data_IF_439990259976
#
_entry.id   IF_439990259976
#
_cell.length_a   1.000
_cell.length_b   1.000
_cell.length_c   1.000
_cell.angle_alpha   90.00
_cell.angle_beta   90.00
_cell.angle_gamma   90.00
#
_symmetry.space_group_name_H-M   'P 1'
#
loop_
_entity.id
_entity.type
_entity.pdbx_description
1 polymer ?
#
# COMPACT_ATOMS: atom_id res chain seq x y z
N UNK A 1 41.28 -33.57 -29.20
CA UNK A 1 39.97 -32.78 -28.07
C UNK A 1 41.03 -32.84 -27.02
N UNK A 2 41.51 -31.48 -26.01
CA UNK A 2 42.31 -31.42 -24.64
C UNK A 2 41.54 -31.78 -23.61
N UNK A 3 42.63 -32.13 -22.84
CA UNK A 3 41.81 -32.92 -21.26
C UNK A 3 40.74 -31.53 -20.94
N UNK A 4 41.18 -30.48 -20.98
CA UNK A 4 40.15 -29.66 -20.35
C UNK A 4 38.80 -29.19 -20.99
N UNK A 5 38.79 -29.90 -22.92
CA UNK A 5 37.81 -29.67 -23.20
C UNK A 5 36.86 -30.96 -22.50
N UNK A 6 37.71 -31.92 -22.68
CA UNK A 6 36.63 -33.35 -21.80
C UNK A 6 36.05 -33.10 -20.69
N UNK A 7 36.69 -32.55 -19.89
CA UNK A 7 36.20 -31.69 -18.86
C UNK A 7 35.26 -30.52 -18.53
N UNK A 8 35.36 -29.93 -19.43
CA UNK A 8 34.26 -29.00 -19.63
C UNK A 8 33.08 -29.65 -20.11
N UNK A 9 32.87 -30.55 -21.22
CA UNK A 9 31.54 -31.43 -21.49
C UNK A 9 31.22 -32.21 -20.62
N UNK A 10 31.85 -33.09 -19.46
CA UNK A 10 31.34 -33.53 -18.38
C UNK A 10 30.96 -32.69 -17.12
N UNK A 11 31.30 -31.49 -16.71
CA UNK A 11 30.98 -30.21 -16.07
C UNK A 11 29.30 -29.89 -16.84
N UNK A 12 29.42 -29.85 -18.15
CA UNK A 12 28.15 -29.84 -18.84
C UNK A 12 27.16 -30.75 -18.97
N UNK A 13 27.35 -31.73 -19.27
CA UNK A 13 26.98 -32.94 -18.84
C UNK A 13 26.07 -33.30 -17.39
N UNK A 14 26.75 -32.92 -16.29
CA UNK A 14 26.64 -33.07 -15.44
C UNK A 14 25.59 -32.00 -14.67
N UNK A 15 25.82 -30.36 -15.63
CA UNK A 15 25.03 -29.62 -14.80
C UNK A 15 23.59 -30.26 -16.09
N UNK A 16 23.33 -30.41 -16.90
CA UNK A 16 22.14 -30.91 -18.12
C UNK A 16 21.65 -32.42 -16.65
N UNK A 17 22.25 -33.22 -16.42
CA UNK A 17 22.03 -34.17 -15.73
C UNK A 17 21.67 -33.89 -14.40
N UNK A 18 21.71 -32.26 -13.77
CA UNK A 18 21.25 -31.77 -12.58
C UNK A 18 19.90 -30.92 -12.83
N UNK A 19 20.04 -30.40 -13.66
CA UNK A 19 18.41 -29.69 -13.90
C UNK A 19 17.64 -30.64 -14.65
N UNK A 20 17.95 -31.46 -15.51
CA UNK A 20 16.90 -33.03 -15.70
C UNK A 20 16.28 -33.11 -14.45
N UNK A 21 17.44 -33.69 -13.13
CA UNK A 21 16.97 -34.12 -11.82
C UNK A 21 16.06 -33.25 -11.45
N UNK A 22 16.54 -31.95 -11.61
CA UNK A 22 15.41 -30.89 -10.62
C UNK A 22 13.75 -30.46 -11.20
N UNK A 23 14.14 -30.80 -13.04
CA UNK A 23 12.62 -31.07 -13.42
C UNK A 23 11.79 -32.69 -13.01
N UNK A 24 12.29 -33.33 -12.61
CA UNK A 24 11.51 -34.45 -12.08
C UNK A 24 11.05 -34.57 -10.64
N UNK A 25 12.13 -33.28 -9.70
CA UNK A 25 11.89 -33.26 -8.70
C UNK A 25 10.36 -31.96 -8.44
N UNK A 26 10.18 -31.72 -9.02
CA UNK A 26 8.94 -30.46 -9.25
C UNK A 26 7.33 -31.01 -9.24
N UNK A 27 7.10 -32.37 -8.61
CA UNK A 27 6.48 -33.37 -8.01
C UNK A 27 6.54 -32.60 -6.99
N UNK A 28 4.96 -32.26 -5.80
CA UNK A 28 4.79 -31.88 -4.92
C UNK A 28 5.33 -32.73 -3.62
N UNK A 29 6.29 -33.97 -3.93
CA UNK A 29 6.67 -34.76 -3.02
C UNK A 29 7.69 -34.02 -2.05
N UNK A 30 8.39 -33.11 -2.64
CA UNK A 30 9.23 -32.89 -1.55
C UNK A 30 9.51 -32.12 -0.42
N UNK A 31 8.31 -31.20 -0.47
CA UNK A 31 7.69 -30.96 0.94
C UNK A 31 7.13 -31.48 2.35
N UNK A 32 6.11 -32.75 1.31
CA UNK A 32 5.87 -33.84 1.57
C UNK A 32 6.76 -34.70 2.71
N UNK A 33 8.00 -34.37 2.23
CA UNK A 33 9.10 -35.55 2.81
C UNK A 33 9.85 -34.64 3.59
N UNK A 34 10.10 -33.71 3.88
CA UNK A 34 10.88 -33.28 4.83
C UNK A 34 9.89 -32.64 6.09
N UNK A 35 8.66 -32.18 6.01
CA UNK A 35 7.35 -32.34 7.03
C UNK A 35 7.49 -33.72 8.13
N UNK A 36 7.58 -34.53 6.90
CA UNK A 36 7.06 -36.10 7.53
C UNK A 36 8.64 -36.43 8.02
N UNK A 37 9.74 -36.44 8.28
CA UNK A 37 10.38 -36.11 8.98
C UNK A 37 10.67 -35.30 10.06
N UNK A 38 10.22 -34.65 10.44
CA UNK A 38 10.01 -33.73 11.90
C UNK A 38 9.02 -34.41 12.58
N UNK A 39 7.91 -34.40 12.06
CA UNK A 39 6.93 -35.06 12.48
C UNK A 39 7.47 -36.78 13.16
N UNK A 40 8.22 -37.90 12.22
CA UNK A 40 8.75 -38.66 12.57
C UNK A 40 10.05 -38.29 13.66
N UNK A 41 10.65 -37.51 13.52
CA UNK A 41 11.53 -37.38 14.78
C UNK A 41 11.11 -36.71 16.08
N UNK A 42 9.96 -36.28 16.10
CA UNK A 42 9.61 -35.37 16.93
C UNK A 42 8.60 -36.81 18.09
N UNK A 43 8.03 -37.43 17.31
CA UNK A 43 6.50 -38.71 17.36
C UNK A 43 7.74 -39.94 17.78
N UNK A 44 9.10 -40.05 17.46
CA UNK A 44 9.80 -41.42 17.12
C UNK A 44 10.58 -41.52 18.18
N UNK A 45 10.96 -40.29 19.01
CA UNK A 45 11.92 -39.67 19.85
C UNK A 45 11.11 -39.88 21.36
N UNK A 46 9.75 -39.83 21.52
CA UNK A 46 8.85 -39.18 22.33
C UNK A 46 9.81 -37.71 23.19
N UNK A 47 10.34 -37.34 22.62
CA UNK A 47 10.85 -36.09 23.53
C UNK A 47 10.05 -34.43 23.37
N UNK A 48 8.63 -35.12 22.20
CA UNK A 48 7.74 -34.22 22.44
C UNK A 48 6.93 -34.55 21.57
N UNK A 49 5.82 -33.62 21.83
CA UNK A 49 4.40 -33.65 20.69
C UNK A 49 4.10 -32.33 20.18
N UNK A 50 3.47 -32.12 18.90
CA UNK A 50 2.68 -30.78 18.43
C UNK A 50 1.30 -30.81 19.29
N UNK A 51 1.69 -29.09 19.67
CA UNK A 51 0.07 -28.64 20.24
C UNK A 51 -0.84 -29.12 18.75
N UNK A 52 -1.96 -29.56 19.87
CA UNK A 52 -3.21 -29.25 19.35
C UNK A 52 -3.39 -27.72 18.04
N UNK A 53 -4.14 -27.93 17.63
CA UNK A 53 -4.33 -26.96 16.34
C UNK A 53 -5.25 -27.07 16.45
N UNK A 54 -6.57 -25.64 16.07
CA UNK A 54 -7.87 -25.84 15.42
C UNK A 54 -7.98 -25.24 14.02
N UNK A 55 -8.61 -25.41 13.14
CA UNK A 55 -8.70 -24.40 11.83
C UNK A 55 -9.82 -23.40 12.55
N UNK A 56 -9.22 -21.77 12.03
CA UNK A 56 -10.56 -20.65 11.82
C UNK A 56 -10.95 -20.90 10.31
N UNK A 57 -10.22 -21.07 9.77
CA UNK A 57 -10.39 -20.56 8.14
C UNK A 57 -9.40 -19.90 7.47
N UNK A 58 -9.03 -19.82 6.28
CA UNK A 58 -8.42 -19.35 5.49
C UNK A 58 -7.86 -17.99 5.56
N UNK A 59 -8.81 -17.23 6.45
CA UNK A 59 -8.62 -15.31 6.67
C UNK A 59 -9.35 -14.57 5.70
N UNK A 60 -9.81 -13.39 5.97
CA UNK A 60 -10.07 -12.39 4.77
C UNK A 60 -9.43 -11.26 4.89
N UNK A 61 -9.20 -10.53 3.82
CA UNK A 61 -8.98 -9.09 3.46
C UNK A 61 -9.50 -8.47 4.32
N UNK A 62 -8.43 -7.52 4.46
CA UNK A 62 -9.09 -5.74 5.56
C UNK A 62 -10.01 -5.73 4.64
N UNK A 63 -11.32 -5.34 5.16
CA UNK A 63 -12.28 -5.12 4.73
C UNK A 63 -13.10 -3.56 5.60
N UNK A 64 -12.40 -3.52 6.70
CA UNK A 64 -13.23 -2.19 7.72
C UNK A 64 -11.99 -1.09 7.61
N UNK A 65 -12.73 0.50 7.94
CA UNK A 65 -12.30 1.47 8.43
C UNK A 65 -12.23 1.59 9.86
N UNK A 66 -11.11 2.42 10.14
CA UNK A 66 -10.49 2.48 11.84
C UNK A 66 -11.78 3.45 12.16
N UNK A 67 -12.62 4.07 13.21
CA UNK A 67 -13.46 5.01 13.36
C UNK A 67 -12.76 6.49 13.79
N UNK A 68 -11.65 6.58 13.35
CA UNK A 68 -10.60 7.85 12.96
C UNK A 68 -10.21 8.07 11.83
N UNK A 69 -10.72 7.09 10.91
CA UNK A 69 -10.75 7.47 9.16
C UNK A 69 -11.96 6.41 8.53
N UNK A 70 -13.09 6.68 8.64
CA UNK A 70 -13.88 6.10 8.53
C UNK A 70 -15.08 5.70 6.75
N UNK A 71 -13.90 7.09 6.28
CA UNK A 71 -14.24 7.06 4.81
C UNK A 71 -13.65 6.06 3.96
N UNK A 72 -13.81 5.14 3.18
CA UNK A 72 -13.19 4.17 2.21
C UNK A 72 -13.34 4.38 1.14
N UNK A 73 -12.25 4.85 0.02
CA UNK A 73 -12.03 4.94 -0.99
C UNK A 73 -10.63 3.97 -1.58
N UNK A 74 -11.00 3.28 -2.83
CA UNK A 74 -10.37 2.18 -2.70
C UNK A 74 -9.28 1.46 -2.69
N UNK A 75 -9.84 1.09 -1.54
CA UNK A 75 -8.78 0.38 -0.48
C UNK A 75 -8.69 1.08 0.32
N UNK A 76 -8.21 2.48 1.22
CA UNK A 76 -7.85 3.33 1.85
C UNK A 76 -8.78 3.85 2.65
N UNK A 77 -8.51 3.90 3.55
CA UNK A 77 -9.46 4.68 4.75
C UNK A 77 -9.04 6.23 5.11
N UNK A 78 -10.18 6.81 5.08
CA UNK A 78 -9.54 8.65 4.93
C UNK A 78 -10.84 9.31 6.32
N UNK A 79 -9.52 10.20 6.90
CA UNK A 79 -10.52 10.90 7.90
C UNK A 79 -11.83 11.82 7.38
N UNK A 80 -12.38 12.33 8.01
CA UNK A 80 -13.79 13.18 7.10
C UNK A 80 -12.83 14.64 6.87
N UNK A 81 -13.59 15.31 6.30
CA UNK A 81 -13.05 16.57 5.99
C UNK A 81 -13.31 17.55 6.34
N UNK A 82 -13.04 18.69 6.54
CA UNK A 82 -13.34 19.53 7.54
C UNK A 82 -15.00 20.09 6.19
N UNK A 83 -16.08 20.91 7.50
CA UNK A 83 -17.39 21.38 6.41
C UNK A 83 -16.98 22.06 5.38
N UNK A 84 -18.05 21.73 4.74
CA UNK A 84 -17.86 22.50 2.95
C UNK A 84 -16.42 22.04 2.10
N UNK A 85 -16.01 21.26 2.31
CA UNK A 85 -15.11 20.47 2.15
C UNK A 85 -15.45 19.12 1.45
N UNK A 86 -14.87 18.77 -0.13
CA UNK A 86 -15.63 17.44 -0.47
C UNK A 86 -14.01 16.79 -0.63
N UNK A 87 -14.15 15.46 -0.41
CA UNK A 87 -13.18 14.22 0.29
C UNK A 87 -12.84 14.20 -1.31
N UNK A 88 -11.59 13.38 -2.17
CA UNK A 88 -10.77 12.60 -2.83
C UNK A 88 -9.79 12.69 -2.72
N UNK A 89 -9.68 10.99 -2.60
CA UNK A 89 -8.15 10.58 -2.10
C UNK A 89 -8.10 11.66 -0.54
N UNK A 90 -6.63 11.15 -0.81
CA UNK A 90 -5.52 12.18 0.84
C UNK A 90 -6.14 13.53 1.17
N UNK A 91 -6.75 14.14 -0.24
CA UNK A 91 -7.25 16.09 -0.36
C UNK A 91 -8.87 16.03 0.08
N UNK A 92 -8.62 17.16 0.49
CA UNK A 92 -10.24 17.93 0.86
C UNK A 92 -10.05 18.98 -0.04
N UNK A 93 -11.40 19.10 -0.81
CA UNK A 93 -11.43 20.29 -1.99
C UNK A 93 -12.81 21.18 -1.45
N UNK A 94 -12.54 22.45 -1.57
CA UNK A 94 -13.61 23.86 -1.21
C UNK A 94 -14.54 23.48 -3.15
N UNK A 95 -15.55 23.73 -2.20
CA UNK A 95 -16.28 24.33 -3.67
C UNK A 95 -15.64 25.30 -4.61
N UNK A 96 -16.21 25.34 -5.70
CA UNK A 96 -15.72 26.74 -6.31
C UNK A 96 -17.13 28.05 -5.99
N UNK A 97 -16.13 28.90 -5.79
CA UNK A 97 -16.84 30.64 -6.31
C UNK A 97 -17.90 30.85 -6.56
N UNK A 98 -18.93 31.26 -6.47
CA UNK A 98 -20.32 31.70 -7.46
C UNK A 98 -19.36 31.95 -8.96
N UNK A 99 -20.25 31.66 -9.81
CA UNK A 99 -19.73 32.08 -11.23
C UNK A 99 -18.48 31.21 -11.66
N UNK A 100 -18.12 30.42 -10.98
CA UNK A 100 -16.95 29.53 -12.00
C UNK A 100 -17.39 28.12 -11.81
N UNK A 101 -16.92 27.65 -13.17
CA UNK A 101 -16.88 26.38 -13.04
C UNK A 101 -16.25 25.37 -12.26
N UNK A 102 -16.39 24.77 -11.67
CA UNK A 102 -15.69 23.45 -11.03
C UNK A 102 -15.44 22.43 -12.00
N UNK A 103 -13.53 22.41 -12.11
CA UNK A 103 -13.19 21.52 -13.03
C UNK A 103 -12.17 20.67 -12.30
N UNK A 104 -12.15 20.34 -11.17
CA UNK A 104 -11.71 18.94 -9.95
C UNK A 104 -10.66 20.47 -9.16
N UNK A 105 -9.20 20.10 -9.73
CA UNK A 105 -8.79 20.84 -8.12
C UNK A 105 -8.53 22.17 -8.61
N UNK A 106 -9.12 22.99 -9.60
CA UNK A 106 -9.73 24.06 -9.97
C UNK A 106 -10.58 24.48 -10.30
N UNK A 107 -11.09 26.29 -10.09
CA UNK A 107 -12.39 26.89 -10.44
C UNK A 107 -11.32 27.44 -11.59
N UNK A 108 -12.43 27.29 -13.19
CA UNK A 108 -12.56 27.31 -14.52
C UNK A 108 -13.24 29.11 -14.10
N UNK A 109 -12.31 30.23 -14.46
CA UNK A 109 -12.60 31.08 -14.73
C UNK A 109 -14.07 31.71 -15.58
N UNK A 110 -14.81 32.27 -15.41
CA UNK A 110 -15.64 32.89 -16.16
C UNK A 110 -14.89 33.64 -17.53
N UNK A 111 -15.71 33.74 -18.55
CA UNK A 111 -15.10 34.41 -19.69
C UNK A 111 -14.42 36.08 -19.58
N UNK A 112 -13.19 35.95 -19.80
CA UNK A 112 -13.06 37.49 -20.09
C UNK A 112 -13.34 38.30 -20.86
N UNK A 113 -13.48 39.73 -21.02
CA UNK A 113 -13.86 40.84 -21.65
C UNK A 113 -12.76 42.09 -21.93
N UNK A 114 -12.91 42.20 -23.40
CA UNK A 114 -12.08 43.21 -23.86
C UNK A 114 -12.06 44.58 -23.32
N UNK A 115 -11.35 45.48 -22.95
CA UNK A 115 -11.19 46.93 -22.58
C UNK A 115 -10.89 47.99 -23.29
N UNK A 116 -10.62 47.26 -25.41
CA UNK A 116 -10.25 48.10 -25.87
C UNK A 116 -8.96 48.01 -26.33
N UNK A 117 -8.38 48.47 -27.73
CA UNK A 117 -6.83 48.59 -27.95
C UNK A 117 -6.21 49.32 -27.03
N UNK A 118 -6.50 50.12 -26.50
CA UNK A 118 -6.01 50.98 -25.69
C UNK A 118 -5.69 52.50 -26.51
N UNK A 119 -5.24 53.65 -25.55
CA UNK A 119 -4.61 54.71 -26.31
C UNK A 119 -3.17 54.78 -26.11
N UNK A 120 -2.94 54.52 -27.36
CA UNK A 120 -1.38 54.94 -27.22
C UNK A 120 -0.74 56.53 -27.37
N UNK A 121 0.49 56.90 -27.20
CA UNK A 121 1.14 58.23 -27.86
C UNK A 121 0.71 58.66 -29.00
N UNK A 122 0.05 60.14 -29.31
CA UNK A 122 -0.11 60.26 -30.67
C UNK A 122 0.58 61.79 -30.91
N UNK A 123 1.67 61.66 -31.72
CA UNK A 123 2.36 62.79 -31.70
C UNK A 123 1.45 64.05 -32.06
N UNK A 124 0.45 64.13 -32.87
CA UNK A 124 -0.78 65.07 -33.55
C UNK A 124 -2.04 65.56 -32.59
N UNK A 125 -1.97 65.29 -31.29
CA UNK A 125 -2.32 65.20 -30.05
C UNK A 125 -1.46 65.72 -29.05
N UNK A 126 -0.82 64.83 -28.80
CA UNK A 126 0.08 65.10 -27.44
C UNK A 126 1.62 65.77 -27.46
N UNK A 127 1.89 66.26 -28.82
CA UNK A 127 2.80 67.08 -29.41
C UNK A 127 3.76 66.05 -29.29
N UNK A 128 5.52 67.10 -28.96
CA UNK A 128 6.68 66.24 -28.32
C UNK A 128 7.12 65.59 -27.40
N UNK A 129 5.84 65.21 -26.29
CA UNK A 129 5.87 64.95 -24.91
C UNK A 129 6.20 63.42 -25.00
N UNK A 130 7.25 62.64 -24.79
CA UNK A 130 7.40 61.87 -25.15
C UNK A 130 6.32 60.61 -23.70
N UNK A 131 5.44 61.56 -22.94
CA UNK A 131 5.00 60.72 -21.73
C UNK A 131 3.47 60.26 -21.93
N UNK A 132 2.77 59.78 -21.00
CA UNK A 132 1.53 58.92 -21.68
C UNK A 132 0.44 59.65 -20.84
N UNK A 133 0.37 61.30 -20.50
CA UNK A 133 -0.04 62.14 -20.07
C UNK A 133 -1.39 62.11 -20.95
N UNK A 134 -1.41 62.87 -22.31
CA UNK A 134 -2.34 62.85 -23.26
C UNK A 134 -2.57 61.72 -23.62
N UNK A 135 -2.46 60.61 -23.69
CA UNK A 135 -3.37 58.91 -23.85
C UNK A 135 -3.95 58.76 -22.69
N UNK A 136 -3.70 59.36 -21.65
CA UNK A 136 -4.20 59.20 -20.13
C UNK A 136 -5.61 59.78 -19.96
N UNK A 137 -5.58 61.46 -20.46
CA UNK A 137 -6.42 61.93 -20.91
C UNK A 137 -7.48 61.98 -22.20
N UNK A 138 -7.23 61.60 -22.83
CA UNK A 138 -8.04 60.81 -23.80
C UNK A 138 -9.22 59.74 -23.06
N UNK A 139 -8.50 58.90 -22.63
CA UNK A 139 -8.90 57.33 -22.35
C UNK A 139 -9.67 57.86 -20.95
N UNK A 140 -9.75 58.73 -19.83
CA UNK A 140 -10.30 59.54 -19.04
C UNK A 140 -11.53 60.09 -19.78
N UNK A 141 -11.44 61.15 -20.50
CA UNK A 141 -12.29 61.17 -21.37
C UNK A 141 -13.69 60.55 -21.78
N UNK A 142 -13.26 59.70 -22.40
CA UNK A 142 -13.92 58.52 -22.99
C UNK A 142 -14.20 57.60 -21.62
N UNK A 143 -13.74 57.26 -21.16
CA UNK A 143 -14.08 56.27 -19.78
C UNK A 143 -15.20 56.72 -18.49
N UNK A 144 -15.34 58.04 -18.36
CA UNK A 144 -15.98 58.30 -17.28
C UNK A 144 -15.65 59.59 -16.32
N UNK A 145 -14.38 59.79 -16.50
CA UNK A 145 -13.58 61.38 -15.96
C UNK A 145 -12.22 60.54 -15.55
N UNK A 146 -11.81 61.39 -14.59
CA UNK A 146 -10.84 61.67 -13.95
C UNK A 146 -10.54 60.37 -13.17
N UNK A 147 -9.27 59.59 -13.41
CA UNK A 147 -8.64 58.36 -12.59
C UNK A 147 -9.47 57.36 -13.35
N UNK A 148 -10.42 57.47 -14.48
CA UNK A 148 -10.80 55.96 -14.83
C UNK A 148 -9.81 55.00 -15.62
N UNK A 149 -8.83 55.62 -15.94
CA UNK A 149 -7.55 54.88 -16.69
C UNK A 149 -6.83 55.09 -15.86
N UNK A 150 -6.03 53.43 -16.48
CA UNK A 150 -4.56 53.29 -15.34
C UNK A 150 -3.62 52.99 -17.19
N UNK A 151 -2.81 53.14 -16.84
CA UNK A 151 -1.15 53.00 -17.56
C UNK A 151 -0.67 51.41 -17.76
N UNK A 152 -0.62 50.64 -18.93
CA UNK A 152 -0.08 49.73 -18.94
C UNK A 152 1.02 49.57 -20.13
N UNK A 153 1.81 48.70 -20.06
CA UNK A 153 3.10 49.46 -21.30
C UNK A 153 3.19 50.64 -22.15
N UNK A 154 3.14 50.87 -22.48
CA UNK A 154 2.99 51.94 -23.58
C UNK A 154 2.02 52.49 -23.60
N UNK A 155 0.65 52.56 -23.38
CA UNK A 155 -0.48 52.81 -23.67
C UNK A 155 -1.50 52.99 -22.74
N UNK A 156 -2.36 53.93 -22.50
CA UNK A 156 -2.91 54.06 -20.98
C UNK A 156 -4.57 52.89 -21.84
N UNK A 157 -5.37 52.76 -21.04
CA UNK A 157 -6.22 51.53 -20.86
C UNK A 157 -7.12 52.18 -19.80
N UNK A 158 -8.68 52.43 -20.08
CA UNK A 158 -9.86 52.14 -18.97
C UNK A 158 -9.54 50.80 -17.81
N UNK A 159 -9.38 51.35 -17.04
CA UNK A 159 -9.67 50.11 -15.74
C UNK A 159 -10.59 49.44 -15.92
N UNK A 160 -10.71 47.89 -15.60
CA UNK A 160 -11.36 46.47 -15.74
C UNK A 160 -12.58 46.75 -14.39
N UNK A 161 -13.86 46.33 -14.11
CA UNK A 161 -14.61 46.49 -13.66
C UNK A 161 -14.38 45.94 -12.25
N UNK A 162 -15.18 46.09 -11.00
CA UNK A 162 -14.89 45.08 -9.77
C UNK A 162 -15.10 43.91 -9.67
N UNK A 163 -13.87 43.38 -9.44
CA UNK A 163 -13.20 42.00 -9.44
C UNK A 163 -12.78 41.17 -10.73
N UNK A 164 -12.52 42.59 -11.60
CA UNK A 164 -11.62 41.67 -13.03
C UNK A 164 -10.35 42.46 -12.45
N UNK A 165 -9.17 41.66 -13.01
CA UNK A 165 -7.95 42.60 -13.67
C UNK A 165 -7.67 42.12 -14.67
N UNK A 166 -6.45 43.01 -14.93
CA UNK A 166 -5.80 43.32 -16.14
C UNK A 166 -4.79 42.14 -16.68
N UNK A 167 -5.48 41.30 -17.69
CA UNK A 167 -4.48 40.37 -18.65
C UNK A 167 -3.95 41.20 -19.84
N UNK A 168 -2.91 40.97 -19.83
CA UNK A 168 -2.06 41.51 -21.25
C UNK A 168 -2.25 43.08 -21.81
N UNK A 169 -2.85 43.56 -20.73
CA UNK A 169 -3.12 44.98 -21.17
C UNK A 169 -4.54 45.17 -21.76
N UNK A 170 -5.26 44.71 -22.65
CA UNK A 170 -6.27 44.60 -23.05
C UNK A 170 -7.19 43.79 -22.94
N UNK A 171 -6.98 42.63 -21.62
CA UNK A 171 -8.31 42.29 -21.42
C UNK A 171 -8.51 42.07 -20.19
N UNK A 172 -9.62 42.11 -19.31
CA UNK A 172 -9.79 42.01 -17.80
C UNK A 172 -10.51 40.96 -17.47
N UNK A 173 -10.02 40.00 -16.90
CA UNK A 173 -9.67 38.37 -16.42
C UNK A 173 -10.68 38.77 -15.14
N UNK A 174 -11.15 37.53 -14.64
CA UNK A 174 -11.84 37.66 -13.24
C UNK A 174 -11.06 37.41 -11.95
N UNK A 175 -10.96 38.34 -11.29
CA UNK A 175 -9.67 37.86 -9.87
C UNK A 175 -10.34 36.62 -9.06
N UNK A 176 -9.22 35.54 -8.88
CA UNK A 176 -9.67 35.01 -7.84
C UNK A 176 -10.02 34.75 -6.50
N UNK A 177 -11.34 34.87 -5.88
CA UNK A 177 -11.99 34.88 -4.97
C UNK A 177 -10.96 34.73 -3.40
N UNK A 178 -10.60 35.55 -2.12
CA UNK A 178 -9.97 35.01 -1.14
C UNK A 178 -8.28 34.88 -1.24
N UNK A 179 -8.08 35.23 -2.78
CA UNK A 179 -6.49 35.37 -2.95
C UNK A 179 -5.96 33.96 -3.07
N UNK A 180 -6.94 33.35 -4.15
CA UNK A 180 -6.75 31.73 -4.39
C UNK A 180 -5.50 32.21 -6.09
N UNK A 181 -5.05 30.98 -5.97
CA UNK A 181 -4.00 30.97 -6.47
C UNK A 181 -4.09 31.33 -8.19
N UNK A 182 -4.33 32.33 -8.92
CA UNK A 182 -4.45 32.60 -10.41
C UNK A 182 -3.69 31.36 -11.13
N UNK A 183 -3.57 30.64 -11.82
CA UNK A 183 -3.35 29.69 -12.85
C UNK A 183 -3.49 30.32 -14.44
N UNK A 184 -4.07 31.19 -14.64
CA UNK A 184 -4.56 32.36 -15.80
C UNK A 184 -5.96 31.68 -16.46
N UNK A 185 -6.08 30.43 -16.27
CA UNK A 185 -7.35 30.37 -17.20
C UNK A 185 -8.43 30.33 -15.72
N UNK A 186 -7.96 29.31 -14.82
CA UNK A 186 -8.45 29.41 -13.63
C UNK A 186 -8.01 30.09 -11.95
N UNK A 187 -8.72 29.35 -11.14
CA UNK A 187 -8.17 29.63 -9.57
C UNK A 187 -7.76 27.90 -9.55
N UNK A 188 -6.59 28.02 -8.71
CA UNK A 188 -6.36 26.59 -7.91
C UNK A 188 -7.08 26.36 -6.35
N UNK A 189 -7.82 25.70 -6.14
CA UNK A 189 -8.39 25.51 -5.10
C UNK A 189 -7.45 25.41 -4.10
N UNK A 190 -7.96 25.94 -2.58
CA UNK A 190 -6.68 25.75 -1.55
C UNK A 190 -7.32 24.62 -0.48
N UNK A 191 -6.37 23.22 -1.30
CA UNK A 191 -6.79 22.14 -0.82
C UNK A 191 -6.70 21.56 0.48
N UNK A 192 -6.89 20.99 1.05
CA UNK A 192 -6.25 20.86 2.86
C UNK A 192 -5.97 18.76 2.62
N UNK A 193 -4.85 19.06 3.54
CA UNK A 193 -4.97 17.61 3.19
C UNK A 193 -5.43 16.69 4.53
N UNK A 194 -6.10 15.22 4.35
CA UNK A 194 -6.65 14.90 5.26
C UNK A 194 -5.80 13.57 5.46
N UNK A 195 -6.06 12.89 6.77
CA UNK A 195 -5.17 11.35 7.17
C UNK A 195 -5.88 10.21 6.53
N UNK A 196 -4.25 9.67 6.06
CA UNK A 196 -4.97 7.92 5.53
C UNK A 196 -4.73 7.30 6.36
N UNK A 197 -5.19 6.07 6.55
CA UNK A 197 -5.51 5.12 7.52
C UNK A 197 -5.18 3.71 6.22
N UNK A 198 -4.49 2.32 7.25
CA UNK A 198 -4.50 1.15 6.74
C UNK A 198 -5.86 0.81 6.80
N UNK A 199 -6.56 -0.22 6.01
CA UNK A 199 -7.79 -1.05 6.53
C UNK A 199 -7.54 -1.49 7.50
N UNK A 200 -8.50 -2.01 8.14
CA UNK A 200 -8.59 -2.97 9.44
C UNK A 200 -9.48 -4.40 9.28
N UNK A 201 -9.50 -5.38 10.33
CA UNK A 201 -9.84 -6.06 10.30
C UNK A 201 -11.55 -5.96 10.87
N UNK A 202 -12.92 -6.41 10.05
CA UNK A 202 -14.11 -5.99 10.79
C UNK A 202 -14.14 -6.45 12.40
N UNK A 203 -14.61 -5.95 13.28
CA UNK A 203 -15.07 -6.32 14.65
C UNK A 203 -14.83 -7.35 15.20
N UNK A 204 -14.48 -7.75 15.63
CA UNK A 204 -14.06 -9.50 16.59
C UNK A 204 -13.46 -10.07 15.66
N UNK A 205 -12.78 -9.69 14.64
CA UNK A 205 -11.60 -10.37 13.99
C UNK A 205 -9.93 -10.15 14.47
N UNK A 206 -9.41 -11.43 14.52
CA UNK A 206 -8.16 -11.10 14.67
C UNK A 206 -6.99 -10.81 13.12
N UNK A 207 -6.41 -9.70 13.08
CA UNK A 207 -5.10 -9.42 11.99
C UNK A 207 -4.03 -10.07 12.64
N UNK A 208 -3.49 -11.18 11.05
CA UNK A 208 -2.57 -11.47 11.29
C UNK A 208 -1.41 -11.21 9.98
N UNK A 209 -0.61 -10.26 9.57
CA UNK A 209 -0.28 -9.74 8.47
C UNK A 209 -1.34 -8.90 7.74
N UNK A 210 -1.94 -9.10 6.43
CA UNK A 210 -2.74 -8.49 5.53
C UNK A 210 -4.08 -9.56 5.78
N UNK A 211 -3.96 -10.58 6.34
CA UNK A 211 -5.43 -11.09 6.71
C UNK A 211 -5.70 -10.96 7.86
N UNK A 212 -6.98 -11.21 7.93
CA UNK A 212 -8.49 -11.01 9.05
C UNK A 212 -8.66 -12.60 9.43
N UNK A 213 -8.47 -13.54 10.99
CA UNK A 213 -9.26 -14.27 11.03
C UNK A 213 -10.57 -14.16 12.04
N UNK A 214 -11.07 -15.06 12.26
CA UNK A 214 -11.81 -15.58 13.57
C UNK A 214 -11.35 -14.83 14.58
N UNK A 215 -11.58 -15.09 15.88
CA UNK A 215 -10.57 -14.84 17.09
C UNK A 215 -10.70 -16.33 17.29
N UNK A 216 -9.88 -16.70 18.05
CA UNK A 216 -9.59 -17.89 18.73
C UNK A 216 -10.54 -18.56 20.18
N UNK A 217 -11.37 -19.47 20.14
CA UNK A 217 -11.77 -20.00 21.77
C UNK A 217 -10.89 -20.44 22.43
N UNK A 218 -11.32 -20.27 23.87
CA UNK A 218 -10.84 -21.40 24.90
C UNK A 218 -9.18 -20.72 25.63
N UNK A 219 -9.00 -19.32 24.76
CA UNK A 219 -7.25 -19.25 25.22
C UNK A 219 -6.26 -19.80 24.32
N UNK A 220 -6.63 -20.21 23.13
CA UNK A 220 -5.79 -20.75 21.85
C UNK A 220 -4.93 -19.43 21.70
N UNK A 221 -3.77 -19.39 21.22
CA UNK A 221 -3.15 -17.57 20.20
C UNK A 221 -2.91 -18.35 19.07
N UNK A 222 -4.08 -17.27 17.68
CA UNK A 222 -3.95 -17.42 16.97
C UNK A 222 -2.55 -17.48 16.11
N UNK A 223 -1.92 -17.87 14.91
CA UNK A 223 -1.32 -17.64 14.27
C UNK A 223 -1.34 -18.07 12.83
N UNK A 224 -1.86 -16.84 11.80
CA UNK A 224 -2.57 -17.51 10.60
C UNK A 224 -3.96 -18.31 10.84
N UNK A 225 -4.05 -19.32 9.83
CA UNK A 225 -5.18 -19.88 9.66
C UNK A 225 -5.62 -20.87 11.20
N UNK A 226 -4.79 -20.91 11.72
CA UNK A 226 -4.90 -21.99 12.92
C UNK A 226 -4.74 -21.14 13.73
N UNK A 227 -5.45 -21.73 15.32
CA UNK A 227 -5.46 -21.24 16.30
C UNK A 227 -4.69 -22.80 17.19
N UNK A 228 -3.91 -22.67 17.99
CA UNK A 228 -2.67 -23.05 18.92
C UNK A 228 -2.58 -22.90 20.14
N UNK A 229 -3.48 -24.45 20.99
CA UNK A 229 -3.64 -23.92 22.34
C UNK A 229 -2.61 -24.05 23.14
N UNK A 230 -2.65 -22.90 23.89
CA UNK A 230 -1.99 -21.86 24.60
C UNK A 230 -1.05 -22.84 25.98
N UNK A 231 -1.52 -23.69 25.98
CA UNK A 231 -0.99 -24.53 27.49
C UNK A 231 -0.38 -26.13 27.10
N UNK A 232 0.55 -26.29 27.13
CA UNK A 232 1.07 -28.23 27.40
C UNK A 232 0.19 -28.93 28.35
N UNK A 233 -0.36 -28.51 29.17
CA UNK A 233 -1.05 -28.60 30.79
C UNK A 233 -1.74 -30.06 30.36
N UNK A 234 -2.57 -30.46 29.22
CA UNK A 234 -2.92 -31.82 29.04
C UNK A 234 -2.25 -32.81 28.62
N UNK A 235 -0.70 -32.87 28.41
CA UNK A 235 -0.27 -34.04 28.95
C UNK A 235 0.47 -33.80 29.80
N UNK A 236 0.94 -34.39 30.66
CA UNK A 236 1.50 -34.20 32.15
C UNK A 236 2.84 -35.04 31.50
N UNK A 237 3.65 -35.53 31.13
CA UNK A 237 4.54 -36.05 30.31
C UNK A 237 5.40 -34.69 29.44
N UNK A 238 4.80 -34.11 28.40
CA UNK A 238 5.15 -32.62 28.02
C UNK A 238 5.12 -31.71 28.81
N UNK A 239 5.10 -31.11 29.90
CA UNK A 239 4.73 -29.99 30.16
C UNK A 239 5.46 -29.14 29.85
N UNK A 240 6.46 -28.67 29.23
CA UNK A 240 7.35 -27.53 28.97
C UNK A 240 6.75 -26.85 27.51
N UNK A 241 6.65 -25.81 27.63
CA UNK A 241 6.09 -24.68 25.94
C UNK A 241 7.32 -24.35 24.87
N UNK A 242 7.37 -25.26 23.89
CA UNK A 242 8.39 -24.99 23.08
C UNK A 242 7.99 -24.05 21.98
N UNK A 243 6.85 -23.37 22.05
CA UNK A 243 6.51 -22.82 21.10
C UNK A 243 5.02 -23.67 19.70
N UNK A 244 5.56 -24.50 19.15
CA UNK A 244 4.38 -25.41 18.48
C UNK A 244 4.56 -26.33 18.59
N UNK A 245 5.58 -26.76 19.84
CA UNK A 245 5.61 -28.00 20.55
C UNK A 245 5.56 -27.55 22.14
N UNK A 246 4.85 -29.48 22.51
CA UNK A 246 5.09 -29.33 23.74
C UNK A 246 6.26 -30.53 24.23
N UNK A 247 7.42 -30.06 24.99
CA UNK A 247 8.79 -31.03 25.79
C UNK A 247 8.18 -31.90 26.75
N UNK A 248 9.13 -32.57 26.94
CA UNK A 248 9.05 -33.07 28.27
C UNK A 248 10.49 -32.43 29.03
N UNK A 249 11.55 -31.85 28.63
CA UNK A 249 12.33 -30.83 29.15
C UNK A 249 12.69 -30.01 28.59
N UNK A 250 13.48 -28.91 28.98
CA UNK A 250 14.50 -27.60 28.01
C UNK A 250 15.26 -28.20 27.43
N UNK A 251 15.97 -29.40 27.43
CA UNK A 251 17.06 -29.30 26.56
C UNK A 251 16.56 -30.39 25.55
N UNK A 252 15.03 -31.41 25.53
CA UNK A 252 13.93 -31.71 24.92
C UNK A 252 13.82 -30.13 23.46
N UNK A 253 13.14 -29.55 24.38
CA UNK A 253 12.53 -28.16 23.89
C UNK A 253 13.74 -27.60 23.21
N UNK A 254 15.14 -27.63 23.27
CA UNK A 254 16.15 -27.23 22.10
C UNK A 254 16.28 -27.99 21.06
N UNK A 255 16.58 -28.92 21.50
CA UNK A 255 16.94 -30.19 20.48
C UNK A 255 15.22 -30.11 19.59
N UNK A 256 14.18 -30.11 19.93
CA UNK A 256 13.16 -30.34 18.65
C UNK A 256 13.30 -28.65 18.33
N UNK A 257 13.51 -27.94 18.57
CA UNK A 257 14.36 -26.11 18.14
C UNK A 257 15.19 -26.12 16.90
N UNK A 258 16.16 -26.83 17.36
CA UNK A 258 17.37 -27.18 16.58
C UNK A 258 17.08 -28.13 15.30
N UNK A 259 16.47 -29.16 15.94
CA UNK A 259 16.17 -29.76 14.20
C UNK A 259 14.92 -28.95 13.68
N UNK A 260 14.16 -28.16 13.86
CA UNK A 260 13.12 -26.92 13.52
C UNK A 260 13.83 -25.77 11.95
N UNK A 261 15.02 -25.54 13.21
CA UNK A 261 15.94 -24.58 12.37
C UNK A 261 16.53 -24.55 11.27
N UNK A 262 16.91 -26.57 11.47
CA UNK A 262 18.10 -27.31 10.36
C UNK A 262 17.25 -27.22 9.04
N UNK A 263 15.87 -27.51 8.82
CA UNK A 263 15.23 -27.77 7.70
C UNK A 263 14.83 -26.60 7.11
N UNK A 264 14.52 -25.31 8.17
CA UNK A 264 14.58 -23.61 7.48
C UNK A 264 15.64 -23.59 6.60
N UNK A 265 17.04 -24.02 6.86
CA UNK A 265 17.99 -23.70 6.55
C UNK A 265 18.53 -24.55 5.15
N UNK A 266 18.06 -25.96 5.25
CA UNK A 266 17.83 -26.74 4.11
C UNK A 266 17.04 -26.53 2.96
N UNK A 267 15.85 -25.53 3.42
CA UNK A 267 14.97 -25.11 2.22
C UNK A 267 15.52 -23.98 1.29
N UNK A 268 16.30 -23.17 2.17
CA UNK A 268 17.26 -22.03 1.30
C UNK A 268 18.22 -22.59 0.44
N UNK A 269 18.73 -24.05 0.91
CA UNK A 269 20.09 -23.95 -0.42
C UNK A 269 19.49 -24.85 -1.52
N UNK A 270 18.37 -25.10 -1.46
CA UNK A 270 17.87 -25.61 -2.89
C UNK A 270 16.64 -24.97 -3.80
N UNK A 271 17.35 -23.55 -3.92
CA UNK A 271 17.54 -22.56 -5.04
C UNK A 271 15.92 -22.07 -5.36
N UNK A 272 15.09 -22.28 -4.18
CA UNK A 272 13.65 -21.93 -4.15
C UNK A 272 14.27 -20.18 -3.98
N UNK A 273 13.43 -19.23 -4.22
CA UNK A 273 13.73 -17.83 -3.70
C UNK A 273 13.25 -17.87 -2.45
N UNK A 274 13.86 -18.33 -1.39
CA UNK A 274 13.17 -18.59 0.50
C UNK A 274 14.75 -17.23 1.04
N UNK A 275 14.76 -16.42 0.33
CA UNK A 275 15.57 -15.38 1.46
C UNK A 275 14.06 -14.87 2.21
N UNK A 276 12.80 -15.33 2.07
CA UNK A 276 12.46 -14.78 3.50
C UNK A 276 11.77 -15.37 4.68
N UNK A 277 12.28 -16.88 3.85
CA UNK A 277 12.23 -18.02 5.27
C UNK A 277 13.24 -18.09 6.35
N UNK A 278 14.92 -17.31 5.99
CA UNK A 278 15.94 -17.67 6.92
C UNK A 278 15.10 -16.82 8.30
N UNK A 279 14.60 -15.77 8.02
CA UNK A 279 14.39 -14.95 9.33
C UNK A 279 13.60 -15.11 10.63
N UNK A 280 12.37 -16.27 10.33
CA UNK A 280 11.62 -17.31 10.68
C UNK A 280 12.38 -17.93 11.94
N UNK A 281 13.61 -17.44 12.61
CA UNK A 281 14.21 -17.87 13.74
C UNK A 281 12.76 -18.14 15.02
N UNK A 282 12.58 -19.33 15.25
CA UNK A 282 11.80 -19.20 16.56
C UNK A 282 10.31 -18.70 17.05
N UNK A 283 10.20 -17.26 16.16
CA UNK A 283 8.92 -16.34 16.89
C UNK A 283 8.15 -16.18 16.04
N UNK A 284 7.74 -16.92 14.78
CA UNK A 284 6.44 -16.54 13.50
C UNK A 284 6.46 -18.08 13.08
N UNK A 285 5.74 -19.00 13.31
CA UNK A 285 5.36 -19.63 12.61
C UNK A 285 4.72 -19.38 11.41
N UNK A 286 3.59 -17.65 11.41
CA UNK A 286 3.20 -17.05 11.00
C UNK A 286 4.13 -16.69 9.33
N UNK A 287 4.93 -16.57 9.29
CA UNK A 287 5.81 -16.89 8.06
C UNK A 287 6.01 -17.85 7.40
N UNK A 288 6.19 -18.48 7.98
CA UNK A 288 5.89 -20.27 7.27
C UNK A 288 4.64 -20.41 6.43
N UNK A 289 3.33 -19.82 6.57
CA UNK A 289 2.53 -19.48 5.91
C UNK A 289 2.33 -18.57 5.48
N UNK A 290 3.11 -17.39 5.43
CA UNK A 290 3.33 -16.86 4.16
C UNK A 290 4.69 -17.17 2.67
N UNK A 291 5.35 -17.98 3.28
CA UNK A 291 6.25 -18.87 2.49
C UNK A 291 5.78 -19.55 1.33
N UNK A 292 4.14 -20.04 1.76
CA UNK A 292 3.69 -21.03 0.94
C UNK A 292 2.52 -19.95 0.27
N UNK A 293 2.33 -19.05 0.69
CA UNK A 293 1.52 -18.07 -0.28
C UNK A 293 2.00 -17.53 -1.57
N UNK A 294 2.81 -17.29 -1.33
CA UNK A 294 3.91 -16.67 -2.71
C UNK A 294 4.33 -17.97 -3.56
N UNK A 295 4.61 -18.76 -2.84
CA UNK A 295 4.36 -20.44 -4.06
C UNK A 295 3.21 -20.57 -4.93
N UNK A 296 1.91 -19.99 -4.49
CA UNK A 296 0.48 -20.61 -4.71
C UNK A 296 -0.19 -19.57 -5.98
N UNK A 297 1.00 -18.49 -6.62
CA UNK A 297 0.22 -17.92 -7.43
C UNK A 297 0.46 -18.05 -8.67
N UNK A 298 0.43 -19.77 -8.80
CA UNK A 298 0.78 -20.50 -10.28
C UNK A 298 0.16 -21.92 -9.99
N UNK A 299 -0.29 -22.34 -8.75
CA UNK A 299 -1.40 -23.95 -8.90
C UNK A 299 -2.46 -23.22 -7.60
N UNK A 300 -3.42 -23.35 -8.34
CA UNK A 300 -4.74 -23.13 -7.22
C UNK A 300 -4.64 -24.41 -7.12
N UNK A 301 -4.40 -25.64 -7.38
CA UNK A 301 -4.91 -26.73 -7.04
C UNK A 301 -4.10 -27.63 -6.06
N UNK A 302 -3.06 -27.00 -5.66
CA UNK A 302 -2.05 -28.01 -4.97
C UNK A 302 -2.18 -27.38 -3.31
N UNK A 303 -2.62 -26.48 -2.86
CA UNK A 303 -2.95 -26.15 -1.92
C UNK A 303 -3.67 -26.62 -0.62
N UNK A 304 -5.28 -27.12 -0.99
CA UNK A 304 -5.39 -28.24 -0.78
C UNK A 304 -5.11 -29.12 -0.11
N UNK A 305 -4.35 -29.80 -0.74
CA UNK A 305 -3.33 -31.21 -0.69
C UNK A 305 -1.73 -31.21 0.47
N UNK A 306 -1.61 -29.65 0.42
CA UNK A 306 -0.38 -29.60 1.64
C UNK A 306 -1.50 -29.37 3.38
N UNK A 307 -2.81 -28.36 2.81
CA UNK A 307 -3.25 -28.33 4.02
C UNK A 307 -4.29 -29.95 4.59
N UNK A 308 -4.44 -30.50 3.69
CA UNK A 308 -4.50 -31.95 4.01
C UNK A 308 -3.45 -32.98 5.13
N UNK A 309 -2.22 -32.44 4.09
CA UNK A 309 -1.13 -33.27 5.43
C UNK A 309 -1.00 -32.29 6.12
N UNK A 310 -1.03 -31.29 6.68
CA UNK A 310 -1.04 -31.39 8.02
C UNK A 310 -2.01 -31.56 9.20
N UNK A 311 -3.29 -31.38 8.82
CA UNK A 311 -4.42 -32.16 9.23
C UNK A 311 -4.46 -33.51 9.53
N UNK A 312 -3.55 -34.18 8.64
CA UNK A 312 -3.69 -35.60 8.34
C UNK A 312 -2.95 -36.64 9.31
N UNK A 313 -1.96 -36.41 9.92
CA UNK A 313 -0.51 -36.62 10.36
C UNK A 313 -1.34 -36.59 12.35
N UNK A 314 -2.09 -37.41 12.58
CA UNK A 314 -2.64 -37.75 13.89
C UNK A 314 -1.65 -38.53 14.81
N UNK A 315 -0.88 -38.92 14.19
CA UNK A 315 0.33 -39.23 14.77
C UNK A 315 1.90 -38.32 15.16
N UNK A 316 1.33 -37.76 16.45
CA UNK A 316 2.45 -37.17 17.23
C UNK A 316 2.17 -35.81 17.92
N UNK A 317 0.65 -35.49 17.60
CA UNK A 317 -0.44 -34.68 18.47
C UNK A 317 0.00 -34.83 20.45
N UNK A 318 0.05 -33.77 21.26
CA UNK A 318 -0.15 -34.31 22.40
C UNK A 318 -1.17 -34.93 22.68
N UNK A 319 -1.94 -36.11 23.86
CA UNK A 319 -2.50 -36.91 24.20
C UNK A 319 -3.69 -35.70 24.87
N UNK A 320 -5.20 -35.70 25.01
CA UNK A 320 -6.00 -35.51 25.60
C UNK A 320 -5.83 -35.97 27.22
N UNK A 321 -6.00 -35.56 28.11
CA UNK A 321 -6.30 -36.32 29.55
C UNK A 321 -7.89 -36.66 29.14
#
# INVERSE_FOLDING_TARGET
MSAACTAAIAAAIAVLVAVTAAAELNDARSGSFVFSRVLAAASSSGRGCFKRTAGRGVGTTLSACPDSAPHNEAGLCYSACPDGYTGVGPLCFPGCPDGFTDIGAFCQKPPPYGRGSGYAWDPFKDGVNLNLDGAVERCNSDSGGDGACETCLAMAYPKCAPSFQAFGCNMCSPECPDGGVDTGSGCAKDTVNRTVSAMVCEPGQEQDGLLCYPQCDGGSSGIGPLCWQGSCESDAEHSTDCGPFCARSSEDCAFLTAELAKLGWDTTQAGISGVACAAASAATLGAAAMCWATIGAGAAGDVAGAWHFLMVTMDGMCASA
#
